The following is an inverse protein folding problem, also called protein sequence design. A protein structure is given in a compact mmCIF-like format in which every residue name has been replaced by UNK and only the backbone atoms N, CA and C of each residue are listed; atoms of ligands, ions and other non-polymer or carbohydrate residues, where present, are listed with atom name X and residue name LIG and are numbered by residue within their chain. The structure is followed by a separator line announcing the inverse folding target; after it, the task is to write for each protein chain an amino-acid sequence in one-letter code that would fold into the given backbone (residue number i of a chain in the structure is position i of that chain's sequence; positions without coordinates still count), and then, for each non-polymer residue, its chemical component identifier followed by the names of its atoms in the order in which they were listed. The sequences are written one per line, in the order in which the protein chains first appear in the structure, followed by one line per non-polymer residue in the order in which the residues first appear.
data_IF_539813039644
#
_entry.id   IF_539813039644
#
_cell.length_a   1.000
_cell.length_b   1.000
_cell.length_c   1.000
_cell.angle_alpha   90.00
_cell.angle_beta   90.00
_cell.angle_gamma   90.00
#
_symmetry.space_group_name_H-M   'P 1'
#
loop_
_entity.id
_entity.type
_entity.pdbx_description
1 polymer ?
#
# COMPACT_ATOMS: atom_id res chain seq x y z
N UNK A 1 17.98 -23.23 -12.33
CA UNK A 1 18.37 -22.15 -11.59
C UNK A 1 16.91 -22.16 -10.70
N UNK A 2 17.40 -22.24 -9.04
CA UNK A 2 16.76 -22.23 -7.99
C UNK A 2 15.85 -20.86 -7.36
N UNK A 3 14.58 -21.05 -7.58
CA UNK A 3 13.48 -20.04 -7.29
C UNK A 3 13.83 -20.24 -5.61
N UNK A 4 14.79 -19.16 -5.14
CA UNK A 4 14.98 -18.50 -3.92
C UNK A 4 12.79 -18.68 -3.53
N UNK A 5 12.74 -19.82 -2.81
CA UNK A 5 11.50 -19.95 -1.88
C UNK A 5 11.03 -18.30 -1.34
N UNK A 6 10.23 -17.19 -2.10
CA UNK A 6 9.89 -15.96 -1.40
C UNK A 6 9.27 -16.64 0.09
N UNK A 7 9.66 -16.28 1.12
CA UNK A 7 9.19 -16.67 2.34
C UNK A 7 7.81 -16.44 2.53
N UNK A 8 6.64 -17.27 2.76
CA UNK A 8 5.18 -16.98 2.97
C UNK A 8 4.95 -16.15 4.06
N UNK A 9 4.62 -15.00 3.94
CA UNK A 9 4.15 -13.99 5.77
C UNK A 9 2.17 -14.37 5.31
N UNK A 10 1.84 -14.80 6.56
CA UNK A 10 0.58 -14.73 6.57
C UNK A 10 -0.03 -12.87 6.93
N UNK A 11 -0.63 -12.29 6.33
CA UNK A 11 -1.13 -11.03 6.31
C UNK A 11 -2.92 -11.09 6.42
N UNK A 12 -3.15 -10.39 7.15
CA UNK A 12 -4.50 -10.16 7.74
C UNK A 12 -5.68 -9.21 7.04
N UNK A 13 -6.22 -8.96 5.70
CA UNK A 13 -6.69 -8.39 5.07
C UNK A 13 -8.42 -7.71 5.63
N UNK A 14 -8.47 -6.86 6.32
CA UNK A 14 -10.02 -6.53 6.92
C UNK A 14 -9.88 -4.64 7.65
N UNK A 15 -10.88 -4.39 7.34
CA UNK A 15 -11.45 -2.67 7.91
C UNK A 15 -10.22 -2.49 8.84
N UNK A 16 -9.78 -3.31 9.50
CA UNK A 16 -9.15 -2.74 10.87
C UNK A 16 -7.75 -2.39 10.46
N UNK A 17 -7.86 -2.06 8.97
CA UNK A 17 -6.46 -0.79 8.84
C UNK A 17 -6.86 -0.07 7.87
N UNK A 18 -7.01 1.35 7.92
CA UNK A 18 -7.28 2.16 7.34
C UNK A 18 -6.96 2.18 5.67
N UNK A 19 -5.86 2.09 5.37
CA UNK A 19 -5.64 2.12 4.44
C UNK A 19 -5.73 1.17 3.42
N UNK A 20 -6.05 -0.67 3.79
CA UNK A 20 -6.94 -1.64 3.19
C UNK A 20 -8.17 -0.87 2.77
N UNK A 21 -9.00 -0.41 3.90
CA UNK A 21 -9.96 -0.19 3.26
C UNK A 21 -10.51 1.12 2.63
N UNK A 22 -9.60 1.71 1.98
CA UNK A 22 -9.20 2.73 1.28
C UNK A 22 -9.36 2.46 -0.03
N UNK A 23 -8.07 1.29 0.03
CA UNK A 23 -7.79 0.36 -1.13
C UNK A 23 -8.35 -0.58 -2.35
N UNK A 24 -9.28 -1.63 -1.18
CA UNK A 24 -9.80 -2.58 -1.52
C UNK A 24 -11.09 -2.55 -2.48
N UNK A 25 -11.56 -1.31 -2.52
CA UNK A 25 -12.89 -0.88 -3.18
C UNK A 25 -12.02 0.25 -4.76
N UNK A 26 -11.00 -0.35 -5.06
CA UNK A 26 -10.46 0.72 -5.95
C UNK A 26 -10.30 0.31 -7.10
N UNK A 27 -10.54 0.45 -8.32
CA UNK A 27 -9.75 0.16 -9.54
C UNK A 27 -8.26 -0.08 -9.68
N UNK A 28 -7.78 -1.43 -9.93
CA UNK A 28 -6.26 -1.61 -9.44
C UNK A 28 -5.33 -0.27 -10.63
N UNK A 29 -5.49 0.49 -11.45
CA UNK A 29 -4.69 1.20 -11.92
C UNK A 29 -4.61 2.48 -11.04
N UNK A 30 -5.51 2.78 -10.31
CA UNK A 30 -5.59 3.76 -9.01
C UNK A 30 -5.17 3.69 -7.99
N UNK A 31 -4.69 2.38 -7.32
CA UNK A 31 -4.48 1.69 -6.29
C UNK A 31 -2.41 2.40 -6.61
N UNK A 32 -1.72 2.70 -7.15
CA UNK A 32 -0.51 3.06 -7.38
C UNK A 32 -0.52 4.70 -6.78
N UNK A 33 -1.47 5.39 -7.14
CA UNK A 33 -1.52 6.55 -7.01
C UNK A 33 -2.19 7.52 -5.65
N UNK A 34 -2.91 6.22 -5.00
CA UNK A 34 -3.30 6.23 -3.78
C UNK A 34 -2.23 5.72 -2.61
N UNK A 35 -1.19 4.87 -3.00
CA UNK A 35 -0.31 4.73 -1.97
C UNK A 35 0.62 5.63 -2.24
N UNK A 36 1.41 6.24 -3.43
CA UNK A 36 1.88 7.45 -3.22
C UNK A 36 1.54 8.68 -2.67
N UNK A 37 0.07 8.87 -2.56
CA UNK A 37 -0.04 9.85 -2.03
C UNK A 37 0.19 9.41 -0.31
N UNK A 38 -0.31 8.29 0.31
CA UNK A 38 -0.74 8.11 1.64
C UNK A 38 1.04 8.29 1.83
N UNK A 39 2.30 7.33 1.01
CA UNK A 39 3.87 7.83 1.56
C UNK A 39 4.25 8.79 1.12
N UNK A 40 3.44 10.27 1.05
CA UNK A 40 4.22 11.51 0.92
C UNK A 40 3.31 12.02 2.51
N UNK A 41 2.19 11.62 2.66
CA UNK A 41 1.13 12.45 4.21
C UNK A 41 2.25 11.77 5.40
N UNK A 42 2.78 10.19 4.93
CA UNK A 42 3.41 9.54 6.12
C UNK A 42 4.96 10.37 6.21
N UNK A 43 5.38 10.76 5.24
CA UNK A 43 6.91 11.06 5.45
C UNK A 43 7.00 12.73 5.56
N UNK A 44 5.86 13.48 5.46
CA UNK A 44 5.99 14.52 6.35
C UNK A 44 5.74 14.58 8.06
N UNK A 45 4.60 13.84 8.00
CA UNK A 45 4.80 13.53 9.68
C UNK A 45 5.53 12.78 10.06
N UNK A 46 6.30 12.09 9.77
CA UNK A 46 7.48 11.82 10.38
C UNK A 46 8.81 13.23 10.35
N UNK A 47 9.37 14.06 9.40
CA UNK A 47 9.67 14.64 9.10
C UNK A 47 9.51 15.50 9.57
N UNK A 48 8.02 15.84 10.09
CA UNK A 48 8.04 16.75 11.55
C UNK A 48 8.62 16.96 12.66
N UNK A 49 9.49 15.72 13.26
CA UNK A 49 10.06 15.55 14.12
C UNK A 49 11.35 16.59 14.10
N UNK A 50 11.34 17.44 13.06
CA UNK A 50 13.48 18.01 12.95
C UNK A 50 12.89 19.14 13.51
N UNK A 51 11.72 19.96 13.46
CA UNK A 51 11.54 21.07 14.00
C UNK A 51 11.72 21.50 15.65
N UNK A 52 12.17 22.95 15.64
CA UNK A 52 12.35 23.16 16.97
C UNK A 52 11.27 23.07 18.05
N UNK A 53 10.98 22.47 18.78
CA UNK A 53 9.73 22.08 19.16
C UNK A 53 9.77 22.14 20.65
N UNK A 54 9.07 23.18 21.19
CA UNK A 54 8.43 22.66 22.51
C UNK A 54 8.44 21.61 23.41
N UNK A 55 8.21 21.45 24.65
CA UNK A 55 8.09 20.21 25.53
C UNK A 55 6.52 19.65 25.23
N UNK A 56 6.12 20.44 25.10
CA UNK A 56 4.45 19.78 24.93
C UNK A 56 4.08 19.43 23.64
N UNK A 57 4.92 20.02 22.59
CA UNK A 57 4.72 19.36 21.38
C UNK A 57 5.59 18.09 20.81
N UNK A 58 6.66 17.84 22.00
CA UNK A 58 7.68 16.91 21.91
C UNK A 58 6.08 15.57 22.45
N UNK A 59 5.39 15.57 23.32
CA UNK A 59 4.93 15.22 24.16
C UNK A 59 4.02 14.47 23.33
N UNK A 60 3.22 15.58 22.31
CA UNK A 60 2.23 15.05 21.86
C UNK A 60 2.31 14.32 20.45
N UNK A 61 3.92 14.33 19.48
CA UNK A 61 4.40 13.99 18.62
C UNK A 61 4.56 12.86 19.38
N UNK A 62 5.19 12.26 20.10
CA UNK A 62 5.62 11.03 20.97
C UNK A 62 4.08 9.91 21.29
N UNK A 63 3.28 10.37 21.70
CA UNK A 63 1.93 10.14 21.70
C UNK A 63 1.45 9.42 20.49
N UNK A 64 1.65 9.70 19.15
CA UNK A 64 1.25 9.52 17.39
C UNK A 64 2.21 8.93 17.03
N UNK A 65 3.29 8.70 17.61
CA UNK A 65 4.27 7.51 16.82
C UNK A 65 3.90 6.17 16.69
N UNK A 66 3.51 5.60 17.60
CA UNK A 66 3.42 4.57 17.21
C UNK A 66 2.52 4.27 16.07
N UNK A 67 1.46 5.07 16.10
CA UNK A 67 0.11 4.89 15.15
C UNK A 67 1.24 5.24 13.56
N UNK A 68 2.03 6.52 13.52
CA UNK A 68 2.95 6.92 12.58
C UNK A 68 3.26 5.69 11.93
N UNK A 69 4.36 4.86 12.97
CA UNK A 69 5.08 3.66 12.79
C UNK A 69 4.31 2.43 11.90
N UNK A 70 2.82 2.50 12.59
CA UNK A 70 1.80 0.73 11.94
C UNK A 70 1.40 1.70 10.85
N UNK A 71 1.16 2.83 10.31
CA UNK A 71 0.55 3.31 9.09
C UNK A 71 1.86 3.28 8.24
N UNK A 72 3.10 3.41 8.47
CA UNK A 72 4.44 3.15 7.73
C UNK A 72 4.70 1.62 6.98
N UNK A 73 4.09 0.44 8.36
CA UNK A 73 4.19 -0.69 8.13
C UNK A 73 3.11 -1.40 7.46
N UNK A 74 2.42 -0.60 7.69
CA UNK A 74 0.94 -0.81 6.80
C UNK A 74 0.98 -0.70 5.43
N UNK A 75 1.79 0.47 4.86
CA UNK A 75 2.42 1.17 3.76
C UNK A 75 3.08 0.18 2.97
N UNK A 76 4.02 -0.51 4.05
CA UNK A 76 4.71 -1.02 2.84
C UNK A 76 4.79 -2.26 2.48
N UNK A 77 3.65 -2.78 3.73
CA UNK A 77 2.91 -4.29 2.84
C UNK A 77 2.10 -4.21 2.02
N UNK A 78 1.31 -3.15 1.77
CA UNK A 78 0.58 -2.51 0.44
C UNK A 78 0.96 -2.29 -0.72
N UNK A 79 2.38 -1.90 -0.60
CA UNK A 79 3.24 -1.72 -1.77
C UNK A 79 3.61 -3.12 -2.52
N UNK A 80 4.13 -3.81 -1.15
CA UNK A 80 4.95 -5.06 -1.85
C UNK A 80 3.73 -5.97 -2.74
N UNK A 81 2.35 -6.02 -1.72
CA UNK A 81 1.34 -6.40 -2.35
C UNK A 81 0.72 -6.17 -4.13
N UNK A 82 1.03 -4.72 -3.84
CA UNK A 82 0.81 -4.28 -5.25
C UNK A 82 1.75 -4.67 -5.95
N UNK A 83 3.11 -4.28 -6.09
CA UNK A 83 3.82 -4.85 -6.67
C UNK A 83 4.07 -6.68 -7.61
N UNK A 84 3.77 -7.08 -6.71
CA UNK A 84 2.90 -8.71 -7.09
C UNK A 84 1.82 -8.74 -7.77
N UNK A 85 0.82 -7.94 -7.56
CA UNK A 85 0.00 -7.61 -8.83
C UNK A 85 -0.05 -7.21 -10.07
N UNK A 86 0.64 -6.84 -9.88
CA UNK A 86 1.38 -5.55 -11.04
C UNK A 86 2.66 -6.27 -12.04
N UNK A 87 3.61 -6.97 -11.26
CA UNK A 87 4.22 -8.13 -11.87
C UNK A 87 3.28 -9.69 -12.87
N UNK A 88 1.95 -9.76 -12.19
CA UNK A 88 1.23 -10.09 -13.16
C UNK A 88 0.25 -9.58 -13.91
N UNK A 89 -0.23 -8.45 -13.80
CA UNK A 89 -1.58 -7.69 -14.55
C UNK A 89 -0.78 -7.36 -15.88
N UNK A 90 1.14 -7.10 -15.53
CA UNK A 90 1.94 -6.36 -16.92
C UNK A 90 2.28 -7.81 -17.82
N UNK A 91 1.65 -8.95 -17.29
CA UNK A 91 2.37 -9.85 -18.42
C UNK A 91 0.91 -9.99 -19.55
N UNK A 92 1.55 -10.29 -20.70
CA UNK A 92 0.98 -10.42 -21.71
C UNK A 92 -0.54 -11.64 -21.95
N UNK A 93 -0.27 -12.22 -20.88
CA UNK A 93 -1.16 -13.80 -20.75
C UNK A 93 -2.35 -13.11 -20.01
N UNK A 94 -1.61 -12.08 -19.08
CA UNK A 94 -3.00 -11.67 -18.47
C UNK A 94 -3.82 -10.49 -19.25
N UNK A 95 -3.41 -9.68 -19.94
CA UNK A 95 -4.18 -9.00 -21.25
C UNK A 95 -4.96 -9.69 -22.08
N UNK A 96 -4.29 -10.45 -22.78
CA UNK A 96 -5.21 -11.36 -23.37
C UNK A 96 -6.27 -12.16 -23.09
N UNK A 97 -5.86 -12.53 -21.92
CA UNK A 97 -7.16 -13.02 -20.87
C UNK A 97 -8.51 -11.69 -20.99
N UNK A 98 -7.76 -10.89 -20.64
CA UNK A 98 -8.86 -9.69 -19.78
C UNK A 98 -9.97 -9.09 -21.56
N UNK A 99 -8.43 -9.16 -22.44
CA UNK A 99 -9.27 -8.82 -23.58
C UNK A 99 -10.42 -9.53 -24.30
N UNK A 100 -9.93 -10.73 -24.21
CA UNK A 100 -11.28 -11.95 -24.51
C UNK A 100 -12.30 -12.20 -23.17
N UNK A 101 -12.02 -11.68 -22.46
CA UNK A 101 -13.87 -11.15 -21.03
C UNK A 101 -14.24 -10.02 -21.56
N UNK A 102 -13.45 -9.11 -21.99
CA UNK A 102 -14.22 -7.91 -22.86
C UNK A 102 -15.00 -7.73 -24.06
N UNK A 103 -14.49 -8.97 -24.55
CA UNK A 103 -14.79 -9.32 -26.19
C UNK A 103 -16.45 -10.13 -25.66
N UNK A 104 -16.29 -11.13 -25.08
CA UNK A 104 -17.02 -11.68 -24.41
C UNK A 104 -18.66 -11.42 -24.20
N UNK A 105 -18.66 -9.56 -23.11
CA UNK A 105 -19.42 -8.95 -22.02
C UNK A 105 -19.94 -7.84 -23.12
N UNK A 106 -19.26 -7.68 -24.25
CA UNK A 106 -19.45 -6.80 -25.18
C UNK A 106 -20.26 -7.48 -26.38
N UNK A 107 -20.64 -8.49 -26.47
CA UNK A 107 -21.45 -9.28 -27.38
C UNK A 107 -22.72 -8.88 -27.18
#
# INVERSE_FOLDING_TARGET
PEVTARERKRIILNSGEELFAELRDCNFTTVGAALSKKARIIKTQLDERHNDKSVQEIKQFVSRLPQMLANKQSLATHMAIAEYIKETTDTFEFHDTIQCEEDFLNC
#
